data_IF_793840264271
#
_entry.id   IF_793840264271
#
_cell.length_a   1.000
_cell.length_b   1.000
_cell.length_c   1.000
_cell.angle_alpha   90.00
_cell.angle_beta   90.00
_cell.angle_gamma   90.00
#
_symmetry.space_group_name_H-M   'P 1'
#
loop_
_entity.id
_entity.type
_entity.pdbx_description
1 polymer ?
#
# COMPACT_ATOMS: atom_id res chain seq x y z
N UNK A 1 58.40 64.43 45.66
CA UNK A 1 58.97 63.63 45.55
C UNK A 1 57.66 62.64 45.93
N UNK A 2 57.59 61.70 44.48
CA UNK A 2 56.76 60.32 45.10
C UNK A 2 57.10 59.78 43.82
N UNK A 3 57.65 58.59 43.61
CA UNK A 3 57.95 57.93 42.11
C UNK A 3 56.77 56.87 42.10
N UNK A 4 56.72 56.40 40.39
CA UNK A 4 56.38 55.64 39.51
C UNK A 4 55.35 54.95 39.94
N UNK A 5 53.83 54.86 39.33
CA UNK A 5 53.57 53.32 39.46
C UNK A 5 53.33 52.82 37.52
N UNK A 6 54.42 51.93 37.36
CA UNK A 6 54.58 51.19 36.17
C UNK A 6 52.98 50.43 35.92
N UNK A 7 52.10 50.42 35.02
CA UNK A 7 50.92 49.78 34.97
C UNK A 7 50.80 48.80 33.52
N UNK A 8 51.23 47.31 34.25
CA UNK A 8 50.97 46.21 33.43
C UNK A 8 50.00 46.05 32.63
N UNK A 9 49.39 46.69 31.27
CA UNK A 9 48.45 46.33 30.62
C UNK A 9 48.68 44.82 30.21
N UNK A 10 48.52 43.22 30.91
CA UNK A 10 48.44 41.82 29.99
C UNK A 10 47.50 42.28 28.86
N UNK A 11 47.77 42.11 27.59
CA UNK A 11 46.99 42.04 26.57
C UNK A 11 46.48 40.30 26.59
N UNK A 12 45.55 40.43 27.18
CA UNK A 12 45.02 38.22 26.64
C UNK A 12 44.58 38.38 25.09
N UNK A 13 45.29 38.13 24.25
CA UNK A 13 45.06 37.75 23.36
C UNK A 13 44.58 36.49 23.15
N UNK A 14 42.86 36.25 23.14
CA UNK A 14 42.50 34.78 23.53
C UNK A 14 42.69 34.44 21.38
N UNK A 15 43.45 33.23 21.64
CA UNK A 15 43.83 32.94 20.26
C UNK A 15 42.15 31.88 20.58
N UNK A 16 41.28 32.21 19.18
CA UNK A 16 40.06 31.47 18.86
C UNK A 16 40.40 30.34 18.17
N UNK A 17 40.90 29.26 18.45
CA UNK A 17 40.82 27.93 17.60
C UNK A 17 39.78 27.94 16.87
N UNK A 18 39.77 27.78 15.52
CA UNK A 18 38.54 27.26 15.15
C UNK A 18 37.88 26.09 15.37
N UNK A 19 36.33 26.16 16.02
CA UNK A 19 35.56 24.85 16.28
C UNK A 19 36.02 24.14 14.81
N UNK A 20 36.50 23.00 14.63
CA UNK A 20 36.29 22.27 13.36
C UNK A 20 34.32 21.99 12.94
N UNK A 21 34.14 22.66 12.51
CA UNK A 21 32.83 21.97 11.57
C UNK A 21 32.00 20.97 11.35
N UNK A 22 31.58 20.56 12.50
CA UNK A 22 31.21 18.93 12.26
C UNK A 22 30.18 19.18 10.56
N UNK A 23 31.18 18.43 9.52
CA UNK A 23 30.31 18.68 8.25
C UNK A 23 29.10 17.68 8.03
N UNK A 24 28.10 18.40 8.02
CA UNK A 24 26.76 17.50 8.22
C UNK A 24 26.95 16.29 7.16
N UNK A 25 26.86 15.19 8.03
CA UNK A 25 27.02 13.77 7.34
C UNK A 25 25.74 14.03 6.02
N UNK A 26 26.54 13.82 4.71
CA UNK A 26 25.42 13.87 3.89
C UNK A 26 24.60 12.33 4.01
N UNK A 27 23.25 12.78 4.01
CA UNK A 27 22.30 11.79 4.02
C UNK A 27 21.64 11.03 2.52
N UNK A 28 21.80 9.82 2.70
CA UNK A 28 22.55 9.15 3.39
C UNK A 28 23.61 8.39 3.71
N UNK A 29 24.60 8.12 5.12
CA UNK A 29 25.65 8.10 5.09
C UNK A 29 25.68 6.24 5.33
N UNK A 30 24.84 5.52 5.64
CA UNK A 30 25.15 4.33 5.64
C UNK A 30 23.39 3.54 4.81
N UNK A 31 23.90 2.27 4.54
CA UNK A 31 22.52 1.55 4.06
C UNK A 31 20.70 1.65 4.01
N UNK A 32 20.12 2.06 3.86
CA UNK A 32 18.93 2.02 4.14
C UNK A 32 17.65 0.72 4.27
N UNK A 33 17.17 0.94 4.93
CA UNK A 33 16.65 -0.56 5.21
C UNK A 33 14.55 -0.09 4.90
N UNK A 34 14.29 -0.85 3.22
CA UNK A 34 13.34 -1.16 3.09
C UNK A 34 12.09 -2.45 3.85
N UNK A 35 11.33 -2.23 4.92
CA UNK A 35 10.49 -3.02 5.01
C UNK A 35 9.30 -3.18 4.30
N UNK A 36 9.20 -4.98 4.32
CA UNK A 36 8.19 -4.53 2.90
C UNK A 36 7.27 -6.24 3.78
N UNK A 37 5.86 -5.44 3.42
CA UNK A 37 4.91 -6.25 4.05
C UNK A 37 4.41 -7.59 3.41
N UNK A 38 5.17 -8.24 3.04
CA UNK A 38 4.57 -9.44 2.60
C UNK A 38 6.07 -10.23 1.86
N UNK A 39 5.39 -11.53 1.84
CA UNK A 39 6.33 -12.35 1.53
C UNK A 39 6.89 -12.10 0.36
N UNK A 40 7.98 -12.48 0.23
CA UNK A 40 9.17 -12.67 -0.99
C UNK A 40 8.22 -12.83 -2.67
N UNK A 41 8.41 -12.19 -3.87
CA UNK A 41 7.33 -12.34 -4.92
C UNK A 41 6.34 -11.89 -4.79
N UNK A 42 5.89 -11.23 -3.50
CA UNK A 42 4.31 -11.33 -3.67
C UNK A 42 4.44 -9.50 -4.42
N UNK A 43 3.39 -8.88 -4.77
CA UNK A 43 3.53 -7.40 -5.28
C UNK A 43 4.02 -6.40 -4.89
N UNK A 44 3.64 -6.33 -3.85
CA UNK A 44 4.97 -5.27 -2.73
C UNK A 44 6.80 -5.58 -3.15
N UNK A 45 6.84 -6.58 -2.82
CA UNK A 45 8.02 -7.18 -3.09
C UNK A 45 8.33 -7.14 -4.40
N UNK A 46 7.72 -7.77 -5.20
CA UNK A 46 8.01 -7.21 -6.83
C UNK A 46 8.39 -5.34 -7.59
N UNK A 47 7.78 -4.51 -6.68
CA UNK A 47 7.39 -3.41 -6.65
C UNK A 47 9.13 -2.54 -6.09
N UNK A 48 9.12 -3.29 -4.42
CA UNK A 48 10.41 -2.53 -3.63
C UNK A 48 11.42 -3.47 -4.79
N UNK A 49 11.79 -4.53 -5.02
CA UNK A 49 12.50 -4.85 -5.90
C UNK A 49 13.00 -4.09 -7.75
N UNK A 50 11.52 -3.39 -8.29
CA UNK A 50 11.77 -2.45 -9.30
C UNK A 50 12.61 -1.05 -8.75
N UNK A 51 12.20 -0.68 -7.71
CA UNK A 51 12.41 0.82 -7.64
C UNK A 51 13.75 0.60 -6.57
N UNK A 52 14.09 -0.24 -5.92
CA UNK A 52 14.95 -0.40 -4.91
C UNK A 52 16.57 -0.20 -4.97
N UNK A 53 16.45 -1.06 -6.73
CA UNK A 53 18.30 -0.60 -7.64
C UNK A 53 17.96 0.66 -7.57
N UNK A 54 16.79 1.94 -8.35
CA UNK A 54 16.93 2.88 -8.54
C UNK A 54 17.72 3.77 -7.21
N UNK A 55 16.59 3.54 -6.16
CA UNK A 55 17.08 4.47 -5.10
C UNK A 55 18.57 4.08 -4.75
N UNK A 56 19.33 2.78 -4.86
CA UNK A 56 20.69 2.56 -4.11
C UNK A 56 21.65 3.49 -4.97
N UNK A 57 20.97 3.70 -6.44
CA UNK A 57 21.94 4.40 -7.44
C UNK A 57 21.86 5.89 -6.70
N UNK A 58 20.68 6.20 -6.95
CA UNK A 58 20.55 7.77 -6.46
C UNK A 58 20.93 8.18 -5.19
N UNK A 59 20.81 7.59 -4.46
CA UNK A 59 21.15 7.97 -3.01
C UNK A 59 22.58 7.12 -2.33
N UNK A 60 23.60 6.47 -3.57
CA UNK A 60 24.58 6.32 -3.19
C UNK A 60 24.97 5.52 -2.09
N UNK A 61 23.86 4.83 -1.75
CA UNK A 61 23.73 3.57 -0.37
C UNK A 61 23.01 2.92 -0.76
N UNK A 62 23.34 1.57 -0.54
CA UNK A 62 22.13 0.48 -0.73
C UNK A 62 21.05 0.63 0.17
N UNK A 63 20.26 -0.01 -0.69
CA UNK A 63 18.64 -0.17 -0.18
C UNK A 63 18.54 -1.61 -0.03
N UNK A 64 18.72 -2.09 1.20
CA UNK A 64 18.11 -3.56 1.41
C UNK A 64 16.77 -3.86 2.22
N UNK A 65 16.42 -4.57 0.72
CA UNK A 65 14.62 -5.06 1.07
C UNK A 65 14.91 -6.06 2.20
N UNK A 66 13.83 -5.54 3.17
CA UNK A 66 13.74 -6.73 4.62
C UNK A 66 12.05 -7.41 4.54
N UNK A 67 11.77 -8.47 4.12
CA UNK A 67 10.54 -9.09 4.05
C UNK A 67 9.96 -9.31 5.05
N UNK A 68 8.89 -8.80 6.02
CA UNK A 68 8.47 -9.01 7.17
C UNK A 68 6.82 -9.30 6.91
N UNK A 69 6.75 -10.38 6.74
CA UNK A 69 5.17 -10.74 6.54
C UNK A 69 4.84 -11.26 7.66
N UNK A 70 3.33 -11.15 7.32
CA UNK A 70 2.39 -11.65 8.84
C UNK A 70 1.37 -10.76 9.17
N UNK A 71 -0.12 -11.21 9.45
CA UNK A 71 -1.35 -10.44 10.28
C UNK A 71 -1.56 -9.41 9.51
N UNK A 72 -1.65 -9.85 8.20
CA UNK A 72 -2.12 -8.78 6.68
C UNK A 72 -1.01 -7.27 7.09
N UNK A 73 0.26 -8.03 7.62
CA UNK A 73 1.29 -6.78 7.21
C UNK A 73 1.74 -6.22 9.06
N UNK A 74 0.67 -6.14 9.67
CA UNK A 74 0.80 -5.66 11.33
C UNK A 74 2.98 -5.60 11.57
N UNK A 75 3.05 -7.17 11.48
CA UNK A 75 4.34 -7.36 12.45
C UNK A 75 5.74 -5.96 11.44
N UNK A 76 5.29 -5.84 10.16
CA UNK A 76 5.83 -4.95 9.42
C UNK A 76 5.70 -3.60 9.36
N UNK A 77 4.20 -3.38 10.25
CA UNK A 77 4.06 -1.85 10.27
C UNK A 77 4.08 -1.44 11.98
N UNK A 78 4.22 -2.41 12.97
CA UNK A 78 4.46 -2.19 14.08
C UNK A 78 6.36 -2.16 14.18
N UNK A 79 6.74 -3.09 13.03
CA UNK A 79 7.87 -2.72 13.24
C UNK A 79 8.75 -1.30 13.05
N UNK A 80 8.16 -0.77 11.97
CA UNK A 80 8.41 0.77 11.16
C UNK A 80 8.07 1.66 12.37
N UNK A 81 6.96 1.68 12.61
CA UNK A 81 6.45 2.71 13.76
C UNK A 81 6.89 2.92 14.82
N UNK A 82 7.89 1.55 15.36
CA UNK A 82 8.80 1.92 16.48
C UNK A 82 10.08 2.27 15.85
N UNK A 83 10.53 1.90 15.02
CA UNK A 83 11.82 2.45 14.07
C UNK A 83 12.33 3.83 14.51
N UNK A 84 13.94 3.99 14.28
CA UNK A 84 14.49 5.09 14.54
C UNK A 84 14.06 6.23 13.67
N UNK A 85 13.72 7.43 14.25
CA UNK A 85 13.16 8.53 12.60
C UNK A 85 14.32 8.93 11.87
N UNK A 86 15.41 8.30 11.62
CA UNK A 86 16.97 8.53 11.49
C UNK A 86 16.59 8.77 10.11
N UNK A 87 15.33 8.26 8.98
CA UNK A 87 15.48 8.30 7.79
C UNK A 87 16.03 7.35 6.96
N UNK A 88 17.02 6.00 8.18
CA UNK A 88 17.54 5.11 7.47
C UNK A 88 16.46 3.81 7.63
N UNK A 89 15.37 3.59 7.99
CA UNK A 89 14.40 2.69 7.84
C UNK A 89 12.98 3.23 7.57
N UNK A 90 12.40 2.79 6.34
CA UNK A 90 11.11 3.19 5.88
C UNK A 90 10.10 1.73 5.41
N UNK A 91 8.95 1.97 5.28
CA UNK A 91 8.27 0.62 4.93
C UNK A 91 7.28 0.88 3.91
N UNK A 92 7.09 -0.29 3.08
CA UNK A 92 6.40 -0.24 1.71
C UNK A 92 4.74 -1.07 2.24
N UNK A 93 4.25 -0.50 2.91
CA UNK A 93 3.22 -0.64 2.90
C UNK A 93 2.05 -0.25 1.82
N UNK A 94 0.89 -1.58 2.02
CA UNK A 94 -0.29 -1.77 1.26
C UNK A 94 -1.73 -1.02 2.10
N UNK A 95 -2.70 -1.49 1.75
CA UNK A 95 -4.22 -0.88 2.71
C UNK A 95 -4.34 -1.80 3.46
N UNK A 96 -3.48 -2.60 4.08
CA UNK A 96 -4.04 -3.40 5.58
C UNK A 96 -3.33 -2.00 6.64
N UNK A 97 -2.21 -1.14 6.24
CA UNK A 97 -2.20 -0.06 7.38
C UNK A 97 -2.96 1.20 7.73
N UNK A 98 -3.91 1.05 6.82
CA UNK A 98 -5.02 2.11 7.41
C UNK A 98 -6.44 0.93 7.99
N UNK A 99 -6.38 0.27 7.68
CA UNK A 99 -7.55 -1.12 7.50
C UNK A 99 -7.34 -2.18 9.00
N UNK A 100 -6.41 -2.59 9.41
CA UNK A 100 -6.42 -3.15 10.19
C UNK A 100 -6.23 -2.81 11.71
N UNK A 101 -6.52 -1.15 11.86
CA UNK A 101 -6.81 -1.31 13.32
C UNK A 101 -8.25 -1.42 13.30
N UNK A 102 -9.34 -1.15 12.82
CA UNK A 102 -10.52 -1.39 12.67
C UNK A 102 -10.72 -2.57 12.57
N UNK A 103 -10.02 -3.97 11.84
CA UNK A 103 -9.85 -5.03 11.53
C UNK A 103 -9.55 -6.17 13.00
N UNK A 104 -8.18 -5.86 13.34
CA UNK A 104 -7.95 -6.84 14.49
C UNK A 104 -7.91 -5.69 16.05
N UNK A 105 -8.11 -6.74 16.95
CA UNK A 105 -8.23 -6.48 18.20
C UNK A 105 -7.41 -5.58 18.92
N UNK A 106 -6.03 -5.96 18.81
CA UNK A 106 -4.82 -5.20 18.91
C UNK A 106 -4.02 -5.15 18.07
N UNK A 107 -3.76 -3.91 17.68
CA UNK A 107 -2.76 -3.22 16.39
C UNK A 107 -1.76 -2.19 17.35
N UNK A 108 -0.31 -2.59 17.38
CA UNK A 108 0.66 -1.73 18.23
C UNK A 108 1.17 -0.67 17.36
N UNK A 109 0.29 0.00 16.46
CA UNK A 109 0.66 1.53 15.81
C UNK A 109 -0.23 2.00 14.95
N UNK A 110 -0.81 3.21 15.22
CA UNK A 110 -1.68 4.54 14.49
C UNK A 110 -1.15 4.62 13.17
N UNK A 111 -2.03 4.39 12.37
CA UNK A 111 -2.02 4.55 10.59
C UNK A 111 -1.90 6.65 10.90
N UNK A 112 -2.15 7.15 11.57
CA UNK A 112 -2.42 8.65 11.37
C UNK A 112 -1.60 9.25 12.34
N UNK A 113 -1.06 8.38 13.32
CA UNK A 113 -0.11 9.13 14.28
C UNK A 113 1.74 8.79 14.01
N UNK A 114 1.69 7.59 14.02
CA UNK A 114 2.66 6.87 13.89
C UNK A 114 3.89 6.90 12.62
N UNK A 115 3.59 7.24 11.81
CA UNK A 115 3.92 7.20 10.62
C UNK A 115 3.80 8.91 9.69
N UNK A 116 4.94 9.14 8.86
CA UNK A 116 5.13 10.08 8.00
C UNK A 116 4.83 9.29 6.34
N UNK A 117 3.95 10.15 5.68
CA UNK A 117 3.99 9.57 4.56
C UNK A 117 4.73 10.23 3.39
N UNK A 118 5.38 9.14 2.45
CA UNK A 118 6.10 9.34 1.97
C UNK A 118 5.58 9.71 0.51
N UNK A 119 5.21 8.88 -0.15
CA UNK A 119 4.28 8.70 -1.25
C UNK A 119 3.33 7.43 -1.70
N UNK A 120 2.16 7.67 -1.81
CA UNK A 120 1.02 6.62 -2.98
C UNK A 120 2.35 6.20 -3.99
N UNK A 121 2.19 4.98 -4.15
CA UNK A 121 3.89 4.27 -4.69
C UNK A 121 2.83 3.76 -6.42
N UNK A 122 1.87 2.78 -6.05
CA UNK A 122 0.84 2.31 -7.09
C UNK A 122 -0.79 2.57 -6.65
N UNK A 123 -1.13 2.33 -7.53
CA UNK A 123 -2.63 1.75 -7.25
C UNK A 123 -3.02 0.75 -8.53
N UNK A 124 -3.87 -0.22 -7.51
CA UNK A 124 -3.87 -1.65 -8.54
C UNK A 124 -5.43 -1.88 -8.45
N UNK A 125 -6.55 -1.78 -8.95
CA UNK A 125 -7.67 -1.82 -8.95
C UNK A 125 -8.13 -3.58 -8.72
N UNK A 126 -9.22 -3.70 -8.19
CA UNK A 126 -9.90 -5.18 -8.22
C UNK A 126 -10.86 -5.38 -9.35
N UNK A 127 -10.41 -5.95 -10.13
CA UNK A 127 -11.89 -6.83 -10.96
C UNK A 127 -12.47 -7.65 -9.90
N UNK A 128 -13.89 -7.82 -10.76
CA UNK A 128 -15.23 -8.80 -10.23
C UNK A 128 -14.82 -9.96 -10.95
N UNK A 129 -14.33 -11.32 -11.07
CA UNK A 129 -14.34 -12.13 -11.92
C UNK A 129 -14.94 -13.80 -11.08
N UNK A 130 -15.41 -14.16 -12.18
CA UNK A 130 -16.40 -15.29 -11.72
C UNK A 130 -15.62 -16.63 -12.75
N UNK A 131 -16.13 -17.93 -12.20
CA UNK A 131 -15.46 -18.79 -13.22
C UNK A 131 -16.21 -19.45 -14.25
N UNK A 132 -16.55 -19.49 -14.96
CA UNK A 132 -16.91 -20.00 -16.65
C UNK A 132 -18.14 -20.40 -16.40
N UNK A 133 -18.48 -21.04 -15.44
CA UNK A 133 -19.86 -21.84 -15.56
C UNK A 133 -20.58 -21.87 -14.40
N UNK A 134 -20.26 -20.28 -13.90
CA UNK A 134 -21.24 -19.51 -13.30
C UNK A 134 -22.51 -19.02 -14.15
N UNK A 135 -23.43 -19.22 -14.62
CA UNK A 135 -24.68 -18.47 -14.85
C UNK A 135 -25.21 -16.99 -14.66
N UNK A 136 -23.73 -15.97 -14.83
CA UNK A 136 -23.95 -15.09 -14.83
C UNK A 136 -22.92 -13.99 -15.59
N UNK A 137 -23.09 -13.34 -16.51
CA UNK A 137 -21.92 -12.73 -17.39
C UNK A 137 -22.06 -11.12 -17.27
N UNK A 138 -22.92 -10.74 -15.99
CA UNK A 138 -22.70 -9.12 -15.87
C UNK A 138 -22.96 -9.35 -14.07
N UNK A 139 -22.71 -8.07 -13.92
CA UNK A 139 -23.16 -7.78 -11.67
C UNK A 139 -24.17 -7.98 -11.87
N UNK A 140 -25.56 -7.36 -12.63
CA UNK A 140 -26.85 -7.37 -12.01
C UNK A 140 -27.48 -9.20 -12.34
N UNK A 141 -26.50 -9.84 -13.29
CA UNK A 141 -27.16 -11.38 -13.29
C UNK A 141 -26.56 -11.99 -12.20
N UNK A 142 -25.41 -11.27 -11.86
CA UNK A 142 -24.44 -12.26 -10.41
C UNK A 142 -25.31 -11.67 -9.15
N UNK A 143 -25.40 -10.44 -8.94
CA UNK A 143 -26.71 -10.48 -7.92
C UNK A 143 -27.77 -10.84 -7.88
N UNK A 144 -28.65 -11.09 -9.40
CA UNK A 144 -30.04 -12.00 -9.32
C UNK A 144 -29.28 -13.61 -8.87
N UNK A 145 -28.99 -13.70 -9.24
CA UNK A 145 -27.95 -15.46 -8.59
C UNK A 145 -28.06 -15.09 -7.60
N UNK A 146 -27.18 -14.68 -6.62
CA UNK A 146 -27.05 -14.51 -5.48
C UNK A 146 -28.43 -14.37 -4.32
N UNK A 147 -28.68 -13.66 -4.86
CA UNK A 147 -30.29 -13.68 -4.22
C UNK A 147 -31.16 -14.75 -4.32
N UNK A 148 -30.87 -15.33 -5.27
CA UNK A 148 -32.15 -16.87 -5.83
C UNK A 148 -31.20 -18.02 -5.25
N UNK A 149 -30.34 -17.69 -4.51
CA UNK A 149 -29.33 -18.76 -3.76
C UNK A 149 -28.55 -18.11 -2.78
N UNK A 150 -29.44 -17.85 -1.79
CA UNK A 150 -28.73 -16.67 -0.35
C UNK A 150 -27.97 -17.88 0.58
N UNK A 151 -26.39 -17.22 0.62
CA UNK A 151 -25.46 -18.11 1.41
C UNK A 151 -25.15 -19.41 0.52
N UNK A 152 -25.58 -19.56 -0.77
CA UNK A 152 -24.32 -20.56 -1.51
C UNK A 152 -23.58 -20.19 -2.31
N UNK A 153 -23.72 -19.03 -2.55
CA UNK A 153 -22.94 -18.64 -3.76
C UNK A 153 -21.69 -18.06 -2.75
N UNK A 154 -20.26 -18.33 -3.03
CA UNK A 154 -18.91 -18.49 -2.84
C UNK A 154 -18.04 -17.37 -3.14
N UNK A 155 -17.23 -16.74 -2.68
CA UNK A 155 -16.15 -15.90 -2.83
C UNK A 155 -14.41 -15.83 -2.23
N UNK A 156 -13.66 -16.26 -3.08
CA UNK A 156 -12.39 -16.38 -2.47
C UNK A 156 -11.84 -14.64 -2.38
N UNK A 157 -11.12 -14.86 -1.48
CA UNK A 157 -10.13 -13.61 -1.55
C UNK A 157 -8.56 -14.08 -1.00
N UNK A 158 -7.75 -12.98 -1.36
CA UNK A 158 -6.17 -13.04 -0.69
C UNK A 158 -5.97 -13.28 0.64
N UNK A 159 -7.14 -13.53 1.54
CA UNK A 159 -7.35 -13.31 3.16
C UNK A 159 -8.05 -12.04 3.58
N UNK A 160 -8.35 -12.27 5.10
CA UNK A 160 -8.74 -11.62 5.57
C UNK A 160 -8.51 -10.32 5.57
N UNK A 161 -9.07 -9.01 5.58
CA UNK A 161 -8.62 -7.60 5.12
C UNK A 161 -7.61 -6.88 3.84
N UNK A 162 -8.02 -7.98 2.95
CA UNK A 162 -7.22 -7.87 1.77
C UNK A 162 -8.96 -6.91 1.32
N UNK A 163 -7.99 -6.06 0.41
CA UNK A 163 -8.66 -5.09 -0.80
C UNK A 163 -10.13 -5.98 -1.28
N UNK A 164 -9.81 -7.07 -1.41
CA UNK A 164 -10.37 -8.07 -2.42
C UNK A 164 -11.31 -8.66 -1.58
N UNK A 165 -11.47 -9.12 -0.40
CA UNK A 165 -12.13 -9.19 0.72
C UNK A 165 -13.16 -8.04 1.19
N UNK A 166 -12.41 -6.61 1.27
CA UNK A 166 -13.03 -5.62 1.50
C UNK A 166 -14.07 -5.28 0.54
N UNK A 167 -13.98 -5.31 -0.74
CA UNK A 167 -14.40 -5.71 -1.83
C UNK A 167 -15.98 -5.97 -1.79
N UNK A 168 -15.76 -7.17 -1.69
CA UNK A 168 -16.70 -8.36 -1.46
C UNK A 168 -17.65 -7.92 -0.04
N UNK A 169 -17.64 -7.40 0.64
CA UNK A 169 -17.91 -7.29 1.96
C UNK A 169 -19.10 -5.78 1.77
N UNK A 170 -18.20 -4.63 0.75
CA UNK A 170 -18.65 -3.79 0.60
C UNK A 170 -19.72 -4.19 -0.59
N UNK A 171 -19.28 -4.56 -1.65
CA UNK A 171 -20.20 -5.55 -2.63
C UNK A 171 -21.66 -6.08 -1.85
N UNK A 172 -21.63 -6.81 -0.77
CA UNK A 172 -22.89 -7.46 -0.01
C UNK A 172 -23.59 -6.32 0.34
N UNK A 173 -23.06 -5.45 1.33
CA UNK A 173 -23.69 -4.06 2.04
C UNK A 173 -24.89 -3.31 0.90
N UNK A 174 -23.85 -3.50 -0.09
CA UNK A 174 -24.66 -2.47 -1.18
C UNK A 174 -25.50 -2.71 -2.35
N UNK A 175 -25.31 -4.48 -2.38
CA UNK A 175 -26.00 -5.14 -3.47
C UNK A 175 -27.19 -6.16 -2.52
N UNK A 176 -27.50 -5.94 -1.17
CA UNK A 176 -28.07 -6.39 -0.36
C UNK A 176 -28.08 -7.94 -1.08
N UNK A 177 -27.15 -8.60 -0.63
CA UNK A 177 -26.69 -10.40 -1.16
C UNK A 177 -26.47 -10.46 0.20
N UNK A 178 -26.62 -11.81 0.45
CA UNK A 178 -25.94 -13.14 0.99
C UNK A 178 -25.00 -13.83 0.37
N UNK A 179 -23.61 -13.94 0.58
CA UNK A 179 -22.68 -14.58 0.12
C UNK A 179 -21.88 -15.23 0.91
N UNK A 180 -20.99 -16.58 0.87
CA UNK A 180 -20.06 -17.03 1.30
C UNK A 180 -18.67 -16.28 1.60
N UNK A 181 -18.19 -15.69 2.25
CA UNK A 181 -16.36 -15.78 1.93
C UNK A 181 -15.41 -16.80 2.12
N UNK A 182 -14.59 -17.28 1.60
CA UNK A 182 -13.61 -18.41 1.32
C UNK A 182 -12.30 -17.74 1.53
N UNK A 183 -11.59 -17.50 2.46
CA UNK A 183 -9.82 -16.85 2.89
C UNK A 183 -8.78 -17.95 2.28
N UNK A 184 -8.00 -17.13 1.69
CA UNK A 184 -6.78 -18.06 1.37
C UNK A 184 -5.50 -17.02 1.87
N UNK A 185 -4.33 -18.18 1.78
CA UNK A 185 -3.37 -17.33 1.85
C UNK A 185 -2.84 -16.66 0.94
N UNK A 186 -3.06 -15.84 0.18
CA UNK A 186 -2.64 -14.88 -0.58
C UNK A 186 -3.57 -14.92 -1.94
N UNK A 187 -3.14 -14.04 -3.02
CA UNK A 187 -4.05 -13.78 -4.05
C UNK A 187 -4.18 -15.01 -4.94
N UNK A 188 -2.74 -15.29 -5.22
CA UNK A 188 -2.46 -16.58 -6.21
C UNK A 188 -3.75 -18.25 -5.83
N UNK A 189 -3.17 -18.68 -4.23
CA UNK A 189 -4.09 -19.55 -3.97
C UNK A 189 -5.47 -19.12 -4.35
N UNK A 190 -6.04 -18.10 -3.83
CA UNK A 190 -7.44 -17.95 -4.47
C UNK A 190 -7.80 -18.04 -5.77
N UNK A 191 -6.84 -17.48 -6.55
CA UNK A 191 -7.35 -17.15 -7.82
C UNK A 191 -7.23 -18.63 -8.81
N UNK A 192 -6.52 -19.32 -8.02
CA UNK A 192 -6.13 -21.17 -8.81
C UNK A 192 -7.67 -21.51 -8.52
N UNK A 193 -8.30 -21.36 -7.26
CA UNK A 193 -9.56 -22.45 -6.89
C UNK A 193 -10.47 -22.01 -7.41
N UNK A 194 -11.03 -20.30 -8.09
CA UNK A 194 -11.52 -19.67 -8.91
C UNK A 194 -11.46 -20.43 -10.50
N UNK A 195 -10.11 -20.51 -10.85
CA UNK A 195 -9.79 -21.20 -12.26
C UNK A 195 -10.14 -22.61 -11.84
N UNK A 196 -9.92 -23.45 -11.15
CA UNK A 196 -10.45 -25.11 -11.09
C UNK A 196 -12.01 -24.82 -10.38
N UNK A 197 -12.96 -23.92 -10.57
CA UNK A 197 -14.19 -24.08 -10.14
C UNK A 197 -14.59 -23.74 -8.95
N UNK A 198 -13.78 -24.50 -7.88
CA UNK A 198 -14.13 -24.61 -6.99
C UNK A 198 -14.36 -23.88 -5.53
N UNK A 199 -14.67 -22.45 -5.98
CA UNK A 199 -15.39 -21.34 -5.76
C UNK A 199 -15.57 -20.58 -6.56
N UNK A 200 -16.83 -19.90 -6.87
CA UNK A 200 -17.02 -19.26 -7.41
C UNK A 200 -17.18 -17.93 -8.19
N UNK A 201 -16.31 -17.03 -7.56
CA UNK A 201 -16.37 -15.40 -7.44
C UNK A 201 -14.91 -15.23 -6.80
N UNK A 202 -14.70 -14.08 -7.27
CA UNK A 202 -13.21 -13.31 -6.92
C UNK A 202 -13.44 -12.00 -7.00
N UNK A 203 -13.16 -10.76 -6.07
CA UNK A 203 -12.46 -9.67 -6.05
C UNK A 203 -11.01 -9.85 -6.57
N UNK A 204 -10.25 -10.07 -7.71
CA UNK A 204 -8.60 -10.00 -7.84
C UNK A 204 -8.31 -8.83 -8.23
N UNK A 205 -6.89 -8.68 -7.45
CA UNK A 205 -6.03 -7.25 -7.86
C UNK A 205 -5.80 -7.73 -9.71
N UNK A 206 -6.06 -6.38 -10.57
CA UNK A 206 -5.89 -6.62 -11.47
C UNK A 206 -4.75 -7.52 -12.27
N UNK A 207 -3.27 -7.28 -11.70
CA UNK A 207 -2.38 -7.64 -11.81
C UNK A 207 -2.33 -9.42 -12.12
N UNK A 208 -3.26 -10.34 -11.43
CA UNK A 208 -3.02 -11.29 -11.34
C UNK A 208 -4.42 -11.90 -11.95
N UNK A 209 -5.59 -10.96 -12.08
CA UNK A 209 -6.67 -11.66 -12.97
C UNK A 209 -6.85 -11.33 -14.51
N UNK A 210 -6.02 -10.10 -14.57
CA UNK A 210 -5.57 -9.94 -16.30
C UNK A 210 -4.88 -11.72 -17.38
N UNK A 211 -4.31 -12.21 -16.92
CA UNK A 211 -3.29 -12.99 -17.53
C UNK A 211 -4.85 -14.35 -17.77
N UNK A 212 -5.70 -14.23 -16.75
CA UNK A 212 -6.82 -15.33 -16.23
C UNK A 212 -7.38 -15.16 -17.42
N UNK A 213 -8.45 -13.60 -17.39
CA UNK A 213 -9.09 -13.32 -18.13
C UNK A 213 -8.72 -13.45 -19.89
N UNK A 214 -7.72 -13.36 -20.14
CA UNK A 214 -6.58 -13.29 -21.71
C UNK A 214 -7.23 -14.90 -22.17
N UNK A 215 -6.77 -15.66 -21.20
CA UNK A 215 -7.18 -16.82 -21.45
C UNK A 215 -8.48 -17.46 -21.43
N UNK A 216 -9.81 -16.98 -20.92
CA UNK A 216 -10.76 -16.94 -20.88
C UNK A 216 -11.11 -18.11 -19.64
N UNK A 217 -9.59 -18.12 -18.42
CA UNK A 217 -10.43 -19.05 -18.16
C UNK A 217 -11.12 -18.77 -16.41
N UNK A 218 -11.55 -17.13 -16.89
CA UNK A 218 -12.01 -16.89 -15.52
C UNK A 218 -12.92 -15.62 -16.47
N UNK A 219 -14.03 -14.99 -16.56
CA UNK A 219 -14.95 -14.20 -16.65
C UNK A 219 -14.84 -12.90 -15.83
N UNK A 220 -14.41 -11.76 -16.43
CA UNK A 220 -14.81 -10.73 -15.70
C UNK A 220 -15.87 -9.91 -15.70
N UNK A 221 -16.67 -9.05 -15.09
CA UNK A 221 -17.67 -8.51 -14.83
C UNK A 221 -17.86 -7.43 -14.82
N UNK A 222 -16.61 -6.51 -13.90
CA UNK A 222 -16.50 -5.39 -13.70
C UNK A 222 -15.23 -4.65 -12.91
N UNK A 223 -15.08 -3.49 -12.80
CA UNK A 223 -13.82 -3.19 -12.00
C UNK A 223 -14.07 -2.26 -10.91
N UNK A 224 -13.61 -2.17 -9.70
CA UNK A 224 -13.69 -2.01 -8.73
C UNK A 224 -13.19 -0.44 -8.87
N UNK A 225 -12.38 -0.31 -9.59
CA UNK A 225 -11.58 2.08 -9.65
C UNK A 225 -13.22 2.69 -9.72
N UNK A 226 -12.72 3.73 -9.02
CA UNK A 226 -14.05 4.82 -9.13
C UNK A 226 -14.58 5.51 -10.63
N UNK A 227 -13.08 5.27 -11.81
CA UNK A 227 -13.74 5.54 -13.02
C UNK A 227 -12.80 4.35 -13.92
N UNK A 228 -13.40 4.25 -15.35
CA UNK A 228 -12.69 2.85 -15.97
C UNK A 228 -10.96 2.91 -16.05
N UNK A 229 -10.36 2.23 -15.67
CA UNK A 229 -9.27 2.35 -15.53
C UNK A 229 -8.53 1.94 -17.43
N UNK A 230 -7.18 2.85 -17.43
CA UNK A 230 -6.58 2.48 -18.64
C UNK A 230 -6.55 0.58 -18.62
N UNK A 231 -5.91 0.36 -17.91
CA UNK A 231 -5.48 -1.17 -17.65
C UNK A 231 -6.99 -2.90 -18.35
N UNK A 232 -7.99 -1.99 -18.40
CA UNK A 232 -8.96 -2.65 -18.96
C UNK A 232 -10.36 -1.76 -18.78
N UNK A 233 -10.09 -0.85 -20.02
CA UNK A 233 -11.15 0.01 -20.57
C UNK A 233 -12.67 -0.07 -20.53
N UNK A 234 -12.32 -1.79 -21.02
CA UNK A 234 -13.67 -2.47 -22.10
C UNK A 234 -14.53 -2.37 -20.46
N UNK A 235 -14.05 -2.86 -19.37
CA UNK A 235 -15.23 -3.07 -18.11
C UNK A 235 -15.29 -1.94 -17.49
N UNK A 236 -17.06 -2.18 -17.01
CA UNK A 236 -17.67 -1.19 -16.41
C UNK A 236 -16.88 -1.46 -15.28
N UNK A 237 -16.92 -0.31 -14.62
CA UNK A 237 -16.85 0.08 -13.22
C UNK A 237 -17.84 -0.35 -12.00
N UNK A 238 -17.48 -0.97 -10.97
CA UNK A 238 -18.78 -1.16 -10.15
C UNK A 238 -20.14 -0.02 -9.80
N UNK A 239 -19.54 0.83 -10.14
CA UNK A 239 -19.98 2.50 -9.61
C UNK A 239 -21.01 2.53 -10.71
N UNK A 240 -20.81 2.40 -12.16
CA UNK A 240 -21.51 2.74 -12.96
C UNK A 240 -22.46 1.22 -12.97
N UNK A 241 -22.50 0.39 -12.66
CA UNK A 241 -23.45 -0.22 -12.60
C UNK A 241 -24.62 -0.61 -11.21
N UNK A 242 -24.89 0.70 -10.66
CA UNK A 242 -25.65 1.01 -10.20
C UNK A 242 -25.34 1.32 -8.56
N UNK A 243 -23.82 1.22 -8.37
CA UNK A 243 -23.43 1.43 -6.94
C UNK A 243 -22.58 2.64 -7.11
N UNK A 244 -22.82 3.86 -7.29
CA UNK A 244 -21.96 5.21 -7.13
C UNK A 244 -21.46 4.95 -6.01
N UNK A 245 -20.14 5.38 -6.30
CA UNK A 245 -19.50 5.71 -4.78
C UNK A 245 -18.24 4.35 -4.88
N UNK A 246 -18.46 3.39 -4.83
CA UNK A 246 -18.27 2.35 -5.25
C UNK A 246 -16.77 2.43 -5.71
N UNK A 247 -15.78 2.35 -4.54
CA UNK A 247 -14.71 2.31 -5.05
C UNK A 247 -13.41 1.51 -4.25
N UNK A 248 -12.69 0.64 -4.60
CA UNK A 248 -11.63 -0.12 -3.98
C UNK A 248 -10.91 -0.48 -4.52
N UNK A 249 -9.38 0.28 -4.11
CA UNK A 249 -8.09 -0.03 -4.55
C UNK A 249 -7.15 -0.74 -3.81
N UNK A 250 -6.53 -1.51 -4.37
CA UNK A 250 -5.14 -2.37 -3.74
C UNK A 250 -4.18 -1.24 -4.03
N UNK A 251 -3.37 -0.76 -3.01
CA UNK A 251 -2.34 0.33 -3.62
C UNK A 251 -1.18 -0.29 -2.33
N UNK A 252 -0.30 0.17 -2.76
CA UNK A 252 1.12 0.01 -2.21
C UNK A 252 1.67 1.63 -1.81
N UNK A 253 2.46 2.22 -0.96
CA UNK A 253 2.91 3.31 -0.65
C UNK A 253 4.14 3.39 0.33
N UNK A 254 4.68 4.40 0.70
CA UNK A 254 5.77 4.57 1.65
C UNK A 254 5.70 5.08 2.69
N UNK A 255 5.79 4.80 3.57
CA UNK A 255 5.86 5.67 4.78
C UNK A 255 7.12 5.31 5.81
N UNK A 256 7.46 6.08 6.88
CA UNK A 256 8.43 6.67 7.56
C UNK A 256 8.06 6.69 8.92
N UNK A 257 8.61 5.96 10.07
CA UNK A 257 8.43 6.53 11.41
C UNK A 257 7.73 8.04 11.15
N UNK A 258 7.19 8.58 12.06
CA UNK A 258 6.28 9.92 11.94
C UNK A 258 7.22 11.20 12.63
N UNK A 259 8.52 10.87 13.63
CA UNK A 259 9.44 12.03 13.45
C UNK A 259 10.65 12.03 12.52
N UNK A 260 10.32 11.56 11.59
CA UNK A 260 11.42 11.08 10.94
C UNK A 260 11.18 12.82 9.89
N UNK A 261 12.64 13.53 10.09
CA UNK A 261 13.10 14.64 9.74
C UNK A 261 12.31 15.10 8.29
N UNK A 262 11.20 16.21 7.98
CA UNK A 262 10.94 16.29 6.70
C UNK A 262 11.89 16.42 5.62
N UNK A 263 12.79 16.86 5.98
CA UNK A 263 14.29 16.93 4.34
C UNK A 263 14.35 15.59 4.28
N UNK A 264 14.16 14.56 4.99
CA UNK A 264 14.31 13.11 4.74
C UNK A 264 13.18 12.43 3.87
N UNK A 265 12.18 12.92 4.60
CA UNK A 265 11.11 12.54 3.53
C UNK A 265 10.62 12.96 2.82
N UNK A 266 11.34 14.76 2.44
CA UNK A 266 11.24 15.07 0.81
C UNK A 266 12.14 14.63 -0.21
N UNK A 267 13.37 14.06 0.33
CA UNK A 267 14.40 13.46 -0.28
C UNK A 267 13.62 12.22 -0.72
N UNK A 268 13.36 11.21 0.24
CA UNK A 268 12.53 9.69 -0.71
C UNK A 268 11.38 10.14 -1.35
N UNK A 269 10.81 11.05 -1.07
CA UNK A 269 9.05 11.33 -1.95
C UNK A 269 9.62 11.56 -3.37
N UNK A 270 10.88 12.35 -3.47
CA UNK A 270 11.62 13.10 -4.73
C UNK A 270 12.12 11.83 -5.47
N UNK A 271 12.94 10.95 -5.03
CA UNK A 271 13.68 10.04 -5.53
C UNK A 271 12.72 8.77 -5.85
N UNK A 272 11.48 8.07 -5.42
CA UNK A 272 10.86 7.47 -5.33
C UNK A 272 9.97 7.95 -6.52
N UNK A 273 9.40 9.09 -6.43
CA UNK A 273 8.60 9.39 -7.57
C UNK A 273 9.43 9.41 -8.98
N UNK A 274 10.43 9.79 -9.27
CA UNK A 274 11.93 9.52 -10.13
C UNK A 274 12.04 8.44 -10.55
N UNK A 275 11.71 7.30 -9.98
CA UNK A 275 11.88 5.66 -10.31
C UNK A 275 11.00 5.52 -10.87
N UNK A 276 9.68 5.95 -9.86
CA UNK A 276 8.25 5.28 -10.36
C UNK A 276 8.28 6.00 -12.11
N UNK A 277 8.24 6.92 -12.37
CA UNK A 277 8.53 7.71 -13.96
C UNK A 277 9.55 6.98 -14.72
N UNK A 278 10.67 6.33 -13.99
CA UNK A 278 11.11 6.04 -15.52
C UNK A 278 11.00 5.12 -16.32
N UNK A 279 11.19 5.46 -17.56
CA UNK A 279 10.10 4.52 -18.40
C UNK A 279 10.09 2.95 -18.61
N UNK A 280 11.33 2.23 -18.15
CA UNK A 280 11.29 0.64 -18.39
C UNK A 280 10.02 0.40 -16.93
N UNK A 281 10.58 1.19 -15.71
CA UNK A 281 9.31 1.18 -14.74
C UNK A 281 8.51 1.33 -14.54
N UNK A 282 7.60 2.35 -15.00
CA UNK A 282 6.08 2.77 -15.75
C UNK A 282 5.38 1.74 -16.68
N UNK A 283 6.35 1.54 -17.75
CA UNK A 283 6.04 0.26 -18.60
C UNK A 283 5.47 -1.03 -18.02
N UNK A 284 7.09 -1.35 -17.27
CA UNK A 284 6.69 -2.86 -16.37
C UNK A 284 5.32 -2.73 -15.50
N UNK A 285 5.15 -1.62 -14.90
CA UNK A 285 4.08 -1.44 -14.31
C UNK A 285 2.88 -1.69 -14.96
N UNK A 286 2.41 -0.82 -15.51
CA UNK A 286 1.63 -1.11 -16.09
C UNK A 286 1.07 -2.51 -17.36
N UNK A 287 2.14 -2.91 -17.50
CA UNK A 287 2.23 -4.04 -18.27
C UNK A 287 1.83 -5.29 -17.06
N UNK A 288 1.76 -5.25 -16.04
CA UNK A 288 0.90 -5.77 -14.71
C UNK A 288 0.04 -5.35 -14.07
N UNK A 289 -1.23 -4.33 -15.16
CA UNK A 289 -1.47 -3.67 -14.60
C UNK A 289 -2.09 -2.70 -13.43
N UNK A 290 -0.64 -2.19 -13.58
CA UNK A 290 -0.36 -1.26 -12.11
C UNK A 290 -0.07 -0.12 -12.42
N UNK A 291 -1.09 0.82 -11.86
CA UNK A 291 -0.99 2.31 -12.41
C UNK A 291 -0.12 3.18 -11.17
N UNK A 292 0.93 3.41 -11.49
CA UNK A 292 1.88 4.29 -10.82
C UNK A 292 1.34 5.53 -11.02
N UNK A 293 1.05 6.24 -9.28
CA UNK A 293 0.82 7.23 -9.03
C UNK A 293 1.40 8.65 -8.62
N UNK A 294 2.46 8.01 -7.46
CA UNK A 294 3.72 9.16 -7.13
C UNK A 294 3.27 10.60 -6.81
N UNK A 295 2.45 10.75 -5.66
CA UNK A 295 2.02 11.70 -5.17
C UNK A 295 3.00 12.50 -3.95
N UNK A 296 2.61 13.38 -3.63
CA UNK A 296 3.42 14.57 -1.99
C UNK A 296 2.96 13.45 -1.24
N UNK A 297 3.80 14.08 0.03
CA UNK A 297 3.25 13.22 1.31
C UNK A 297 1.90 13.77 2.00
N UNK A 298 1.37 15.12 1.87
CA UNK A 298 0.63 15.87 2.13
C UNK A 298 -0.92 15.28 1.08
N UNK A 299 -0.72 14.79 0.44
CA UNK A 299 -1.91 13.48 -0.40
C UNK A 299 -1.71 12.66 -0.30
N UNK A 300 -0.83 11.96 -0.19
CA UNK A 300 -0.88 10.51 0.94
C UNK A 300 -1.37 10.66 2.12
N UNK A 301 -0.97 11.57 2.69
CA UNK A 301 -1.55 11.01 4.10
C UNK A 301 -3.07 11.36 4.08
N UNK A 302 -3.35 12.44 3.14
CA UNK A 302 -4.89 12.77 2.90
C UNK A 302 -5.49 11.17 2.69
N UNK A 303 -5.23 10.72 1.59
CA UNK A 303 -5.49 9.43 1.36
C UNK A 303 -5.62 8.35 2.31
N UNK A 304 -4.21 8.15 3.16
CA UNK A 304 -4.17 7.03 3.85
C UNK A 304 -5.59 7.57 5.48
N UNK A 305 -5.87 8.53 5.48
CA UNK A 305 -6.80 9.33 6.62
C UNK A 305 -8.10 8.83 5.91
N UNK A 306 -8.44 9.18 4.66
CA UNK A 306 -9.64 8.71 3.80
C UNK A 306 -10.01 7.48 3.83
N UNK A 307 -8.94 6.38 3.73
CA UNK A 307 -9.04 4.72 3.52
C UNK A 307 -9.26 4.26 4.72
N UNK A 308 -8.43 4.79 5.76
CA UNK A 308 -9.04 4.60 7.24
C UNK A 308 -10.37 4.50 8.08
N UNK A 309 -11.35 6.15 7.33
CA UNK A 309 -12.35 6.35 7.79
C UNK A 309 -13.43 5.65 7.10
N UNK A 310 -12.76 5.74 6.20
CA UNK A 310 -13.59 4.52 5.18
C UNK A 310 -14.24 3.10 5.32
N UNK A 311 -12.38 2.76 5.96
CA UNK A 311 -13.02 1.00 6.26
C UNK A 311 -13.15 0.89 7.72
N UNK A 312 -13.02 1.54 8.25
CA UNK A 312 -13.85 1.83 9.58
C UNK A 312 -15.13 1.77 9.57
N UNK A 313 -15.73 2.49 8.95
CA UNK A 313 -17.43 2.61 8.77
C UNK A 313 -17.89 0.76 8.37
N UNK A 314 -17.41 0.65 7.16
CA UNK A 314 -17.80 -0.63 6.25
C UNK A 314 -16.99 -1.63 7.26
N UNK A 315 -16.27 -1.74 7.91
CA UNK A 315 -15.82 -3.02 8.72
C UNK A 315 -16.72 -3.33 9.65
N UNK A 316 -16.93 -2.05 10.44
CA UNK A 316 -18.01 -1.68 11.85
C UNK A 316 -19.46 -2.40 11.30
N UNK A 317 -20.08 -2.06 10.24
CA UNK A 317 -21.35 -2.18 9.46
C UNK A 317 -21.52 -3.82 8.96
N UNK A 318 -20.56 -4.23 8.33
CA UNK A 318 -20.03 -5.55 8.56
C UNK A 318 -20.06 -6.74 9.38
N UNK A 319 -19.66 -6.06 10.72
CA UNK A 319 -19.76 -6.94 11.95
C UNK A 319 -18.36 -7.69 11.74
N UNK A 320 -17.83 -7.35 11.00
CA UNK A 320 -16.48 -8.20 10.81
C UNK A 320 -14.50 -8.11 11.80
N UNK A 321 -14.97 -8.83 12.24
CA UNK A 321 -13.63 -8.64 13.22
C UNK A 321 -12.93 -9.86 13.09
N UNK A 322 -11.36 -9.74 13.42
CA UNK A 322 -10.09 -10.88 13.48
C UNK A 322 -9.79 -10.74 14.94
N UNK A 323 -9.38 -12.18 15.49
CA UNK A 323 -8.48 -12.06 16.86
C UNK A 323 -6.62 -11.73 16.53
#
# INVERSE_FOLDING_TARGET
MNPFRLHWMLACCALAAPVPGVAAETYPAKPVRMIVAVPPGGPADILARLVGPRLTEVLGQTVVIDNRPGANGNIAYEMAAHAIPDGYTFVLAAAGVAINPSLYREVRYDPLRDFAAITLGVAVPNILIVHPSVPAGSVPELIALAKSRAGRLTFASAGNGTSGHLALELFKLRAGIDAVHVPYKGGGPALAEVVAGQVQALFSLALAATPQIKTGRVRALAITSGKRSAVAPELPTVAELGFPGFEVIGWFGWLAPARTPRGMVTRLNIEIVKALNVPEVRERLLSQSTEPVGNSPEAFAAFIRAEHDKWADVIGRAGIRME
#
